data_IF_664890167848
#
_entry.id   IF_664890167848
#
_cell.length_a   1.000
_cell.length_b   1.000
_cell.length_c   1.000
_cell.angle_alpha   90.00
_cell.angle_beta   90.00
_cell.angle_gamma   90.00
#
_symmetry.space_group_name_H-M   'P 1'
#
loop_
_entity.id
_entity.type
_entity.pdbx_description
1 polymer ?
#
# COMPACT_ATOMS: atom_id res chain seq x y z
N UNK A 1 -3.77 -14.45 5.59
CA UNK A 1 -3.33 -13.14 5.44
C UNK A 1 -4.51 -11.92 6.23
N UNK A 2 -4.07 -10.83 6.53
CA UNK A 2 -4.13 -9.75 7.47
C UNK A 2 -5.67 -9.79 6.65
N UNK A 3 -6.70 -8.81 7.69
CA UNK A 3 -7.60 -8.22 7.80
C UNK A 3 -8.11 -6.78 7.67
N UNK A 4 -8.74 -6.21 7.20
CA UNK A 4 -8.49 -4.57 6.78
C UNK A 4 -10.23 -4.29 7.10
N UNK A 5 -10.17 -3.13 8.06
CA UNK A 5 -11.48 -2.40 8.40
C UNK A 5 -11.52 -1.18 7.94
N UNK A 6 -12.56 -0.61 7.21
CA UNK A 6 -12.55 0.83 6.97
C UNK A 6 -13.43 1.53 7.70
N UNK A 7 -13.28 2.38 8.66
CA UNK A 7 -14.29 3.00 9.33
C UNK A 7 -14.54 4.55 8.86
N UNK A 8 -15.86 4.91 8.59
CA UNK A 8 -16.19 6.13 8.15
C UNK A 8 -17.59 6.71 8.65
N UNK A 9 -17.67 7.77 8.54
CA UNK A 9 -18.65 8.87 9.14
C UNK A 9 -19.93 8.27 7.76
N UNK A 10 -19.23 8.82 6.70
CA UNK A 10 -20.46 7.75 5.63
C UNK A 10 -20.46 6.48 4.87
N UNK A 11 -21.70 5.67 5.18
CA UNK A 11 -21.40 4.34 4.60
C UNK A 11 -21.26 4.36 3.16
N UNK A 12 -21.75 5.34 2.25
CA UNK A 12 -21.54 5.85 0.87
C UNK A 12 -20.20 5.86 0.60
N UNK A 13 -19.38 6.72 1.11
CA UNK A 13 -18.25 6.52 1.30
C UNK A 13 -17.12 5.63 1.30
N UNK A 14 -17.63 4.96 2.63
CA UNK A 14 -16.68 4.11 2.96
C UNK A 14 -16.83 2.59 1.42
N UNK A 15 -17.72 2.33 1.53
CA UNK A 15 -18.04 1.57 0.42
C UNK A 15 -17.97 1.76 -0.99
N UNK A 16 -17.91 3.14 -1.69
CA UNK A 16 -17.27 3.59 -2.55
C UNK A 16 -15.56 3.50 -2.71
N UNK A 17 -15.29 3.45 -1.20
CA UNK A 17 -13.29 3.90 -1.08
C UNK A 17 -13.39 2.26 -1.48
N UNK A 18 -13.46 1.32 -0.39
CA UNK A 18 -13.10 -0.34 -0.50
C UNK A 18 -13.58 -1.13 -1.69
N UNK A 19 -14.91 -0.30 -2.90
CA UNK A 19 -14.92 -0.90 -4.29
C UNK A 19 -13.46 -0.55 -5.00
N UNK A 20 -13.40 0.97 -4.80
CA UNK A 20 -11.98 1.03 -6.00
C UNK A 20 -10.78 0.52 -5.12
N UNK A 21 -10.38 0.40 -4.12
CA UNK A 21 -9.21 -0.64 -3.52
C UNK A 21 -9.17 -1.55 -3.95
N UNK A 22 -10.13 -3.17 -3.29
CA UNK A 22 -10.78 -4.43 -4.08
C UNK A 22 -10.40 -4.38 -5.78
N UNK A 23 -10.99 -3.55 -6.66
CA UNK A 23 -10.32 -3.46 -8.09
C UNK A 23 -9.05 -3.63 -8.53
N UNK A 24 -8.61 -2.76 -7.19
CA UNK A 24 -6.68 -2.94 -7.13
C UNK A 24 -6.25 -4.35 -6.82
N UNK A 25 -6.53 -4.72 -5.67
CA UNK A 25 -6.17 -5.82 -4.80
C UNK A 25 -6.07 -7.52 -5.99
N UNK A 26 -6.54 -7.71 -7.05
CA UNK A 26 -6.59 -8.29 -8.25
C UNK A 26 -7.42 -10.09 -7.84
N UNK A 27 -7.10 -10.79 -7.80
CA UNK A 27 -7.53 -12.20 -8.10
C UNK A 27 -8.26 -12.40 -6.59
N UNK A 28 -7.26 -12.32 -5.17
CA UNK A 28 -7.32 -12.89 -4.37
C UNK A 28 -7.57 -12.08 -3.32
N UNK A 29 -8.24 -10.91 -3.02
CA UNK A 29 -8.18 -9.53 -2.13
C UNK A 29 -8.35 -10.17 -0.96
N UNK A 30 -7.68 -9.05 0.20
CA UNK A 30 -7.89 -9.30 1.82
C UNK A 30 -9.23 -9.44 1.89
N UNK A 31 -9.94 -9.57 3.02
CA UNK A 31 -10.81 -9.74 3.89
C UNK A 31 -10.36 -8.00 4.24
N UNK A 32 -12.46 -7.15 3.94
CA UNK A 32 -11.96 -6.09 3.65
C UNK A 32 -13.62 -5.84 4.39
N UNK A 33 -13.95 -5.30 5.66
CA UNK A 33 -15.07 -4.94 6.38
C UNK A 33 -15.35 -3.95 6.65
N UNK A 34 -16.52 -2.79 6.83
CA UNK A 34 -17.14 -1.46 6.20
C UNK A 34 -18.04 -1.52 7.60
N UNK A 35 -17.15 -0.42 8.59
CA UNK A 35 -17.76 -0.12 9.57
C UNK A 35 -18.19 1.46 9.52
N UNK A 36 -19.46 2.06 9.07
CA UNK A 36 -19.81 3.30 9.17
C UNK A 36 -21.16 3.35 8.96
N UNK A 37 -21.19 5.10 8.99
CA UNK A 37 -22.35 5.62 9.67
C UNK A 37 -22.64 5.81 11.46
N UNK A 38 -23.42 6.74 11.32
CA UNK A 38 -24.14 6.50 13.19
C UNK A 38 -25.06 5.13 13.24
N UNK A 39 -25.09 4.99 14.90
CA UNK A 39 -25.95 3.86 15.15
C UNK A 39 -27.74 4.16 13.91
N UNK A 40 -28.49 5.45 14.02
CA UNK A 40 -29.43 5.59 13.12
C UNK A 40 -28.97 5.39 11.69
N UNK A 41 -27.77 5.03 10.79
CA UNK A 41 -27.77 5.25 9.78
C UNK A 41 -27.25 6.60 8.69
N UNK A 42 -27.38 7.71 10.29
CA UNK A 42 -26.85 9.06 9.52
C UNK A 42 -25.45 8.79 9.62
N UNK A 43 -24.64 10.24 9.08
CA UNK A 43 -23.45 10.45 9.18
C UNK A 43 -23.13 10.44 10.98
N UNK A 44 -21.90 9.36 11.00
CA UNK A 44 -21.69 9.44 12.18
C UNK A 44 -21.23 7.74 12.20
N UNK A 45 -20.13 7.30 13.79
CA UNK A 45 -19.47 6.45 14.05
C UNK A 45 -19.97 5.62 15.38
N UNK A 46 -19.75 4.24 14.82
CA UNK A 46 -20.39 3.36 16.29
C UNK A 46 -19.16 2.06 16.64
N UNK A 47 -18.92 2.25 17.72
CA UNK A 47 -17.87 1.76 18.74
C UNK A 47 -17.91 0.04 18.29
N UNK A 48 -19.81 -0.47 19.01
CA UNK A 48 -19.94 -1.48 18.46
C UNK A 48 -19.92 -2.10 17.21
N UNK A 49 -20.25 -1.58 16.03
CA UNK A 49 -20.07 -2.08 15.08
C UNK A 49 -19.22 -2.00 14.78
N UNK A 50 -18.09 -1.15 15.22
CA UNK A 50 -16.32 -1.24 14.46
C UNK A 50 -15.96 -2.41 15.45
N UNK A 51 -16.14 -2.69 16.35
CA UNK A 51 -15.84 -3.65 17.06
C UNK A 51 -16.22 -5.39 16.56
N UNK A 52 -17.12 -5.08 16.14
CA UNK A 52 -17.75 -6.09 15.36
C UNK A 52 -17.03 -6.35 14.22
N UNK A 53 -17.14 -5.14 13.15
CA UNK A 53 -16.30 -5.57 12.00
C UNK A 53 -14.72 -5.94 12.30
N UNK A 54 -14.03 -5.63 13.01
CA UNK A 54 -12.94 -6.01 13.26
C UNK A 54 -12.83 -7.43 13.87
N UNK A 55 -13.81 -7.91 14.26
CA UNK A 55 -13.96 -9.13 15.03
C UNK A 55 -14.32 -10.21 13.72
N UNK A 56 -15.07 -10.01 12.77
CA UNK A 56 -15.56 -10.42 11.74
C UNK A 56 -14.29 -10.50 10.40
N UNK A 57 -13.31 -9.43 10.49
CA UNK A 57 -12.19 -9.20 9.78
C UNK A 57 -11.04 -10.36 10.33
N UNK A 58 -11.25 -10.22 11.35
CA UNK A 58 -10.01 -11.34 12.22
C UNK A 58 -10.28 -13.06 11.58
N UNK A 59 -8.61 -12.85 11.22
CA UNK A 59 -8.71 -14.54 10.38
C UNK A 59 -7.15 -15.20 11.15
N UNK A 60 -6.88 -14.36 12.01
CA UNK A 60 -5.62 -14.93 12.78
C UNK A 60 -4.38 -14.40 12.30
N UNK A 61 -4.31 -13.58 11.40
CA UNK A 61 -3.06 -13.20 10.98
C UNK A 61 -2.97 -11.26 11.45
N UNK A 62 -4.28 -10.82 12.10
CA UNK A 62 -4.16 -9.36 12.73
C UNK A 62 -5.53 -8.52 11.86
N UNK A 63 -5.73 -7.54 12.37
CA UNK A 63 -6.32 -6.60 11.57
C UNK A 63 -6.08 -5.09 11.31
N UNK A 64 -5.76 -4.25 9.84
CA UNK A 64 -5.46 -2.70 9.82
C UNK A 64 -6.66 -2.26 10.01
N UNK A 65 -7.26 -1.47 10.90
CA UNK A 65 -8.05 -0.47 11.06
C UNK A 65 -7.93 1.04 10.09
N UNK A 66 -9.24 1.38 9.09
CA UNK A 66 -8.03 2.76 8.57
C UNK A 66 -9.70 3.79 9.00
N UNK A 67 -9.40 4.79 8.97
CA UNK A 67 -10.41 5.86 9.45
C UNK A 67 -10.35 6.73 8.79
N UNK A 68 -11.67 7.98 8.50
CA UNK A 68 -11.49 9.17 8.11
C UNK A 68 -11.19 10.18 8.52
N UNK A 69 -12.19 10.64 9.34
CA UNK A 69 -11.82 12.04 10.23
C UNK A 69 -11.63 11.95 11.75
N UNK A 70 -10.65 12.82 12.48
CA UNK A 70 -10.93 12.15 13.47
C UNK A 70 -11.59 11.87 15.25
N UNK A 71 -12.93 12.02 14.71
CA UNK A 71 -14.38 11.65 15.53
C UNK A 71 -13.92 10.05 15.39
N UNK A 72 -14.16 9.50 14.11
CA UNK A 72 -13.58 8.03 13.91
C UNK A 72 -12.55 7.38 14.61
N UNK A 73 -11.62 8.21 15.27
CA UNK A 73 -10.48 7.50 15.71
C UNK A 73 -10.67 7.55 17.00
N UNK A 74 -11.80 8.35 17.73
CA UNK A 74 -12.31 8.31 19.11
C UNK A 74 -13.18 6.84 19.26
N UNK A 75 -13.63 6.48 18.44
CA UNK A 75 -14.55 5.27 18.13
C UNK A 75 -13.87 4.40 17.90
N UNK A 76 -12.89 4.11 17.10
CA UNK A 76 -12.27 2.93 16.96
C UNK A 76 -10.83 2.68 18.25
N UNK A 77 -10.92 3.67 18.82
CA UNK A 77 -9.85 3.18 20.54
C UNK A 77 -10.59 2.77 20.95
N UNK A 78 -12.47 3.08 21.40
CA UNK A 78 -13.30 2.83 22.20
C UNK A 78 -13.61 1.57 21.86
N UNK A 79 -13.46 1.47 20.60
CA UNK A 79 -13.80 -0.10 19.94
C UNK A 79 -13.20 -1.21 20.55
N UNK A 80 -11.63 -0.84 20.88
CA UNK A 80 -10.38 -1.82 21.32
C UNK A 80 -11.04 -2.52 22.47
N UNK A 81 -12.07 -1.49 23.21
CA UNK A 81 -12.27 -2.29 24.14
C UNK A 81 -13.25 -2.93 24.49
N UNK A 82 -13.91 -3.56 23.26
CA UNK A 82 -15.05 -4.68 22.92
C UNK A 82 -14.58 -5.79 22.19
N UNK A 83 -13.67 -5.89 21.21
CA UNK A 83 -12.84 -6.47 20.47
C UNK A 83 -12.28 -7.85 21.32
N UNK A 84 -12.28 -8.97 20.48
CA UNK A 84 -11.86 -10.22 21.00
C UNK A 84 -10.84 -10.29 20.96
N UNK A 85 -9.62 -9.70 20.04
CA UNK A 85 -8.58 -9.87 20.46
C UNK A 85 -7.68 -8.61 20.05
N UNK A 86 -7.40 -7.66 21.24
CA UNK A 86 -6.98 -6.06 21.14
C UNK A 86 -5.74 -6.06 20.52
N UNK A 87 -4.70 -6.95 21.31
CA UNK A 87 -3.15 -6.67 20.62
C UNK A 87 -3.23 -7.05 19.22
N UNK A 88 -4.11 -7.56 18.32
CA UNK A 88 -3.90 -8.28 16.83
C UNK A 88 -4.69 -6.94 15.56
N UNK A 89 -4.84 -5.97 16.90
CA UNK A 89 -5.29 -4.77 15.77
C UNK A 89 -4.81 -3.44 15.83
N UNK A 90 -4.22 -3.09 14.83
CA UNK A 90 -3.70 -1.55 14.46
C UNK A 90 -4.19 -0.37 13.60
N UNK A 91 -4.62 0.44 14.23
CA UNK A 91 -5.01 2.22 13.92
C UNK A 91 -4.23 2.24 13.12
N UNK A 92 -4.94 2.67 11.93
CA UNK A 92 -3.88 3.85 10.78
C UNK A 92 -3.98 4.82 11.13
N UNK A 93 -2.72 5.84 11.02
CA UNK A 93 -2.94 7.19 10.67
C UNK A 93 -2.98 7.68 9.34
N UNK A 94 -3.24 6.97 7.88
CA UNK A 94 -3.09 6.82 6.50
C UNK A 94 -4.54 8.00 6.28
N UNK A 95 -4.50 8.28 4.99
CA UNK A 95 -5.83 9.01 4.48
C UNK A 95 -6.99 7.68 4.00
N UNK A 96 -7.84 8.07 4.37
CA UNK A 96 -8.87 7.03 4.24
C UNK A 96 -8.57 6.57 2.89
N UNK A 97 -8.81 7.23 1.39
CA UNK A 97 -8.78 6.52 0.14
C UNK A 97 -7.43 5.84 -0.20
N UNK A 98 -6.23 6.77 0.13
CA UNK A 98 -5.38 5.95 -0.35
C UNK A 98 -4.75 4.98 0.19
N UNK A 99 -4.85 4.79 1.34
CA UNK A 99 -4.38 4.33 2.87
C UNK A 99 -5.40 3.05 2.54
N UNK A 100 -6.77 2.59 2.34
CA UNK A 100 -7.26 1.58 1.13
C UNK A 100 -6.78 1.05 0.51
N UNK A 101 -6.42 1.63 -0.41
CA UNK A 101 -5.68 1.11 -1.73
C UNK A 101 -4.49 -0.07 -1.60
N UNK A 102 -3.76 1.62 -0.79
CA UNK A 102 -2.61 0.85 -0.24
C UNK A 102 -2.38 -0.52 0.25
N UNK A 103 -3.33 -0.93 1.23
CA UNK A 103 -3.48 -2.05 2.40
C UNK A 103 -3.80 -2.70 1.62
N UNK A 104 -4.99 -2.87 0.76
CA UNK A 104 -5.79 -3.89 0.30
C UNK A 104 -4.55 -4.00 -1.51
N UNK A 105 -3.80 -3.37 -1.91
CA UNK A 105 -2.58 -3.70 -2.47
C UNK A 105 -1.63 -4.41 -2.10
N UNK A 106 -1.40 -4.36 -1.17
CA UNK A 106 0.19 -4.93 -0.17
C UNK A 106 -0.14 -6.39 0.27
N UNK A 107 -1.61 -5.89 1.52
CA UNK A 107 -1.83 -7.05 1.70
C UNK A 107 -2.16 -8.14 0.90
N UNK A 108 -3.07 -8.00 -0.25
CA UNK A 108 -2.59 -8.89 -1.34
C UNK A 108 -1.31 -9.63 -2.01
N UNK A 109 -0.30 -8.70 -1.91
CA UNK A 109 1.17 -9.14 -2.73
C UNK A 109 1.79 -10.45 -0.84
N UNK A 110 0.96 -10.37 -0.16
CA UNK A 110 1.21 -11.41 0.98
C UNK A 110 2.04 -10.56 2.52
N UNK A 111 1.67 -9.33 2.31
CA UNK A 111 2.48 -8.58 3.34
C UNK A 111 1.95 -8.98 4.87
N UNK A 112 2.28 -8.60 5.45
CA UNK A 112 2.15 -9.28 6.54
C UNK A 112 1.34 -7.70 7.65
N UNK A 113 0.63 -7.96 8.77
CA UNK A 113 0.02 -6.59 9.34
C UNK A 113 0.95 -5.20 9.73
N UNK A 114 2.89 -5.49 9.85
CA UNK A 114 3.73 -4.75 10.77
C UNK A 114 4.46 -4.35 8.99
N UNK A 115 4.34 -4.74 8.12
CA UNK A 115 4.73 -4.49 6.57
C UNK A 115 3.77 -3.53 5.90
N UNK A 116 2.63 -4.14 6.23
CA UNK A 116 1.29 -3.18 5.37
C UNK A 116 1.18 -1.73 6.05
N UNK A 117 1.23 -1.72 7.90
CA UNK A 117 0.85 -0.92 8.67
C UNK A 117 2.20 0.43 8.27
N UNK A 118 3.11 0.14 7.84
CA UNK A 118 4.62 0.93 7.71
C UNK A 118 4.13 1.79 6.08
N UNK A 119 3.45 0.35 5.35
CA UNK A 119 3.35 0.99 4.04
C UNK A 119 2.31 2.13 3.89
N UNK A 120 1.32 1.59 4.51
CA UNK A 120 0.02 2.63 4.71
C UNK A 120 -0.13 4.03 5.07
N UNK A 121 1.18 3.78 6.12
CA UNK A 121 1.23 5.41 7.02
C UNK A 121 1.74 6.34 5.95
N UNK A 122 2.45 5.68 4.93
CA UNK A 122 3.38 6.67 4.07
C UNK A 122 2.09 7.22 3.23
N UNK A 123 0.90 6.85 3.22
CA UNK A 123 0.06 6.85 1.58
C UNK A 123 -0.23 8.70 1.11
N UNK A 124 -0.31 9.44 2.35
CA UNK A 124 -0.29 10.61 1.61
C UNK A 124 1.21 11.37 1.20
N UNK A 125 2.19 10.98 1.37
CA UNK A 125 3.51 10.82 0.78
C UNK A 125 3.49 11.40 -0.75
N UNK A 126 3.07 10.38 -1.45
CA UNK A 126 3.22 10.22 -2.87
C UNK A 126 2.34 11.43 -3.55
N UNK A 127 1.57 11.63 -3.04
CA UNK A 127 0.61 12.93 -3.67
C UNK A 127 1.07 14.28 -3.53
N UNK A 128 1.64 14.59 -2.25
CA UNK A 128 2.24 15.80 -2.01
C UNK A 128 4.09 15.85 -2.87
N UNK A 129 4.78 14.58 -2.67
CA UNK A 129 5.67 14.58 -3.94
C UNK A 129 5.10 14.90 -5.24
N UNK A 130 4.25 14.72 -5.75
CA UNK A 130 3.98 14.84 -7.38
C UNK A 130 3.55 16.04 -7.33
N UNK A 131 2.49 16.79 -6.22
CA UNK A 131 2.31 18.28 -6.73
C UNK A 131 3.75 18.91 -6.18
N UNK A 132 4.87 18.52 -5.59
CA UNK A 132 5.64 19.32 -5.37
C UNK A 132 6.20 19.90 -4.14
N UNK A 133 5.21 19.53 -3.56
CA UNK A 133 5.03 19.85 -1.50
C UNK A 133 6.31 19.64 -0.78
N UNK A 134 7.82 19.67 -1.23
CA UNK A 134 8.46 19.81 -0.04
C UNK A 134 8.14 20.02 0.92
N UNK A 135 7.13 19.54 1.69
CA UNK A 135 7.10 19.90 3.05
C UNK A 135 5.83 19.23 3.94
N UNK A 136 7.02 17.74 4.28
CA UNK A 136 7.47 17.85 5.60
C UNK A 136 8.18 16.54 6.07
N UNK A 137 10.05 16.80 5.56
CA UNK A 137 10.29 15.36 6.19
C UNK A 137 11.10 15.90 7.60
N UNK A 138 10.16 16.69 8.77
CA UNK A 138 10.61 17.78 9.94
C UNK A 138 9.88 16.90 10.82
N UNK A 139 9.09 16.16 11.23
CA UNK A 139 8.56 15.30 12.27
C UNK A 139 8.55 13.85 12.08
N UNK A 140 9.65 13.11 11.47
CA UNK A 140 9.77 11.77 11.87
C UNK A 140 10.94 11.77 13.15
N UNK A 141 10.90 12.30 13.98
CA UNK A 141 11.66 11.90 15.45
C UNK A 141 11.10 11.72 16.10
N UNK A 142 10.85 10.13 16.48
CA UNK A 142 10.41 10.07 17.54
C UNK A 142 9.92 8.02 17.60
N UNK A 143 11.25 7.54 17.62
CA UNK A 143 11.36 6.39 18.17
C UNK A 143 10.60 5.10 17.38
N UNK A 144 11.38 4.31 16.67
CA UNK A 144 11.47 2.97 16.30
C UNK A 144 12.51 2.04 15.66
N UNK A 145 12.69 1.68 16.09
CA UNK A 145 14.79 0.82 16.27
C UNK A 145 14.59 0.45 15.59
N UNK A 146 16.16 0.41 15.48
CA UNK A 146 17.16 -0.14 14.23
C UNK A 146 16.65 -1.44 14.04
N UNK A 147 17.16 -1.22 12.65
CA UNK A 147 16.82 -2.76 11.84
C UNK A 147 16.67 -2.77 10.18
N UNK A 148 17.50 -1.78 9.85
CA UNK A 148 17.34 -1.84 8.14
C UNK A 148 18.48 -0.75 7.89
N UNK A 149 19.78 -1.34 7.16
CA UNK A 149 20.78 0.02 6.63
C UNK A 149 20.43 0.39 5.65
N UNK A 150 20.48 1.86 5.56
CA UNK A 150 20.23 3.08 3.84
C UNK A 150 21.90 2.89 3.91
N UNK A 151 22.35 2.30 3.22
CA UNK A 151 23.22 2.74 1.45
C UNK A 151 24.05 1.71 0.99
N UNK A 152 24.18 2.07 -0.36
CA UNK A 152 25.41 1.78 -1.12
C UNK A 152 24.55 1.29 -2.51
N UNK A 153 24.99 1.67 -3.49
CA UNK A 153 24.96 1.77 -4.99
C UNK A 153 24.26 0.49 -4.78
N UNK A 154 24.30 -0.25 -6.40
CA UNK A 154 24.49 -1.24 -6.82
C UNK A 154 24.91 -2.19 -6.21
N UNK A 155 24.58 -3.33 -4.98
CA UNK A 155 25.50 -4.37 -5.01
C UNK A 155 26.15 -5.10 -6.06
N UNK A 156 27.35 -5.01 -6.55
CA UNK A 156 27.85 -5.69 -7.30
C UNK A 156 27.62 -7.03 -8.20
N UNK A 157 26.21 -7.89 -7.48
CA UNK A 157 26.27 -9.32 -7.61
C UNK A 157 23.61 -8.61 -8.16
N UNK A 158 23.87 -7.35 -8.41
CA UNK A 158 22.24 -7.45 -8.71
C UNK A 158 22.20 -7.17 -9.92
N UNK A 159 21.38 -8.65 -10.54
CA UNK A 159 21.01 -8.80 -11.60
C UNK A 159 19.93 -7.76 -11.93
N UNK A 160 19.60 -7.81 -13.04
CA UNK A 160 19.08 -6.01 -13.97
C UNK A 160 18.61 -5.99 -15.40
N UNK A 161 17.67 -5.27 -15.55
CA UNK A 161 17.26 -5.53 -16.96
C UNK A 161 16.87 -3.81 -17.06
N UNK A 162 17.06 -2.72 -18.09
CA UNK A 162 16.51 -1.49 -18.46
C UNK A 162 15.26 -1.61 -19.54
N UNK A 163 14.43 -0.72 -19.23
CA UNK A 163 12.92 -0.47 -20.19
C UNK A 163 12.40 0.31 -20.34
N UNK A 164 11.63 0.79 -21.27
CA UNK A 164 10.93 2.12 -21.54
C UNK A 164 9.78 2.19 -21.24
N UNK A 165 8.76 2.79 -20.41
CA UNK A 165 7.87 2.76 -20.02
C UNK A 165 6.85 3.05 -21.33
N UNK A 166 5.45 2.14 -21.69
CA UNK A 166 5.41 2.95 -22.84
C UNK A 166 3.54 2.68 -22.61
N UNK A 167 3.38 2.37 -21.64
CA UNK A 167 1.62 3.07 -20.95
C UNK A 167 1.25 4.85 -20.89
N UNK A 168 0.55 4.87 -21.98
CA UNK A 168 -0.09 5.93 -22.40
C UNK A 168 -0.03 7.51 -20.84
N UNK A 169 -0.47 6.64 -20.04
CA UNK A 169 -0.51 7.35 -18.49
C UNK A 169 0.80 7.17 -17.29
N UNK A 170 1.21 6.32 -18.28
CA UNK A 170 2.54 5.99 -17.44
C UNK A 170 2.75 4.86 -16.32
N UNK A 171 3.62 4.80 -15.12
CA UNK A 171 2.81 3.84 -14.03
C UNK A 171 2.15 4.25 -12.81
N UNK A 172 1.06 4.49 -13.61
CA UNK A 172 0.07 5.09 -12.91
C UNK A 172 -0.27 3.83 -11.82
N UNK A 173 -1.05 3.94 -10.81
CA UNK A 173 -2.20 3.36 -9.55
C UNK A 173 -2.07 1.79 -10.18
N UNK A 174 -2.20 1.68 -11.29
CA UNK A 174 -3.51 0.36 -11.92
C UNK A 174 -1.52 -0.36 -12.23
N UNK A 175 -1.21 -0.03 -13.31
CA UNK A 175 0.43 -0.62 -13.65
C UNK A 175 0.88 -0.77 -12.70
N UNK A 176 1.14 0.13 -11.11
CA UNK A 176 1.95 0.34 -10.45
C UNK A 176 1.63 -0.91 -9.84
N UNK A 177 0.24 -1.04 -8.92
CA UNK A 177 -0.63 -2.52 -7.99
C UNK A 177 -0.08 -3.78 -8.73
N UNK A 178 -0.42 -3.69 -10.21
CA UNK A 178 0.21 -4.97 -10.71
C UNK A 178 1.68 -5.29 -10.56
N UNK A 179 2.48 -4.31 -10.90
CA UNK A 179 3.69 -4.74 -10.40
C UNK A 179 4.29 -5.00 -9.40
N UNK A 180 3.94 -4.34 -8.10
CA UNK A 180 3.68 -4.77 -6.92
C UNK A 180 3.35 -5.93 -6.74
N UNK A 181 2.26 -6.03 -6.94
CA UNK A 181 1.55 -8.21 -6.87
C UNK A 181 2.85 -8.65 -7.52
N UNK A 182 3.25 -8.57 -8.64
CA UNK A 182 4.35 -9.73 -8.76
C UNK A 182 5.73 -9.39 -8.19
N UNK A 183 5.99 -8.30 -8.08
CA UNK A 183 7.14 -8.38 -7.28
C UNK A 183 7.42 -8.63 -5.83
N UNK A 184 5.91 -8.97 -5.13
CA UNK A 184 5.91 -9.54 -3.79
C UNK A 184 6.16 -10.85 -3.84
N UNK A 185 5.12 -11.61 -4.77
CA UNK A 185 5.36 -12.95 -5.21
C UNK A 185 6.71 -13.68 -4.77
N UNK A 186 8.06 -13.18 -4.78
CA UNK A 186 9.11 -13.64 -4.95
C UNK A 186 10.31 -13.31 -3.74
N UNK A 187 10.86 -14.70 -3.51
CA UNK A 187 11.76 -14.56 -2.45
C UNK A 187 13.34 -13.42 -3.22
N UNK A 188 12.49 -11.76 -3.32
CA UNK A 188 13.89 -11.51 -3.41
C UNK A 188 13.62 -9.69 -3.81
N UNK A 189 15.15 -8.93 -3.00
CA UNK A 189 14.89 -7.37 -2.90
C UNK A 189 14.50 -7.05 -3.98
N UNK A 190 13.48 -6.36 -5.25
CA UNK A 190 13.50 -6.00 -6.28
C UNK A 190 13.17 -4.31 -5.80
N UNK A 191 14.02 -3.60 -6.98
CA UNK A 191 14.38 -2.37 -7.07
C UNK A 191 14.16 -1.84 -8.52
N UNK A 192 13.47 -0.61 -8.36
CA UNK A 192 13.37 0.17 -9.66
C UNK A 192 14.03 1.74 -9.56
N UNK A 193 14.39 2.06 -10.90
CA UNK A 193 14.73 3.59 -10.81
C UNK A 193 14.28 4.04 -11.61
N UNK A 194 14.42 5.46 -11.99
CA UNK A 194 13.58 6.41 -13.21
C UNK A 194 15.07 6.70 -14.27
N UNK A 195 15.79 6.60 -14.92
CA UNK A 195 16.98 6.85 -15.16
C UNK A 195 17.19 8.30 -15.71
N UNK A 196 15.55 8.87 -16.26
CA UNK A 196 16.03 10.24 -17.00
C UNK A 196 15.82 11.15 -15.96
N UNK A 197 14.97 10.74 -14.43
CA UNK A 197 14.76 11.67 -13.78
C UNK A 197 15.90 11.87 -12.45
N UNK A 198 17.16 11.25 -12.60
CA UNK A 198 18.14 10.95 -12.05
C UNK A 198 17.64 10.64 -10.14
N UNK A 199 16.65 9.74 -10.18
CA UNK A 199 16.09 9.31 -8.74
C UNK A 199 16.61 8.62 -8.02
N UNK A 200 16.48 8.47 -6.89
CA UNK A 200 17.02 7.13 -6.18
C UNK A 200 16.11 5.94 -6.45
N UNK A 201 17.01 4.59 -6.39
CA UNK A 201 16.21 3.43 -6.72
C UNK A 201 15.20 3.63 -5.32
N UNK A 202 13.42 2.79 -5.80
CA UNK A 202 12.76 2.70 -4.96
C UNK A 202 12.51 0.85 -4.63
N UNK A 203 11.58 0.46 -3.83
CA UNK A 203 11.34 -0.61 -3.73
C UNK A 203 10.14 -0.77 -4.57
N UNK A 204 9.73 -2.14 -5.83
CA UNK A 204 8.58 -2.02 -6.58
C UNK A 204 8.13 -3.00 -5.56
N UNK A 205 8.19 -3.34 -4.17
CA UNK A 205 6.95 -3.76 -3.59
C UNK A 205 6.19 -2.59 -2.74
N UNK A 206 6.20 -1.55 -2.91
CA UNK A 206 5.67 -0.35 -2.42
C UNK A 206 4.86 0.09 -3.46
N UNK A 207 3.88 0.20 -3.42
CA UNK A 207 3.05 0.86 -3.73
C UNK A 207 2.86 2.47 -4.30
N UNK A 208 3.22 2.71 -3.37
CA UNK A 208 3.34 4.56 -3.09
C UNK A 208 4.85 4.90 -3.37
N UNK A 209 5.42 4.03 -3.20
CA UNK A 209 6.89 4.68 -4.17
C UNK A 209 6.75 4.48 -5.79
N UNK A 210 6.67 2.91 -6.19
CA UNK A 210 6.13 3.30 -7.76
C UNK A 210 5.55 4.56 -7.91
N UNK A 211 4.31 4.93 -7.10
CA UNK A 211 3.59 6.01 -7.72
C UNK A 211 3.96 6.92 -7.65
N UNK A 212 5.31 7.66 -6.11
CA UNK A 212 5.86 8.58 -6.31
C UNK A 212 7.08 8.88 -7.28
N UNK A 213 7.69 7.54 -7.67
CA UNK A 213 8.75 7.53 -8.87
C UNK A 213 8.00 8.35 -9.96
N UNK A 214 6.91 8.18 -10.49
CA UNK A 214 6.21 9.31 -11.34
C UNK A 214 6.94 9.31 -12.53
N UNK A 215 7.54 8.02 -12.89
CA UNK A 215 7.71 7.38 -14.48
C UNK A 215 6.78 7.28 -15.27
N UNK A 216 6.83 8.42 -16.55
CA UNK A 216 5.62 8.94 -17.32
C UNK A 216 6.22 7.74 -18.60
N UNK A 217 5.15 8.02 -19.69
CA UNK A 217 5.13 7.29 -21.13
C UNK A 217 6.75 7.56 -21.50
N UNK A 218 7.46 7.13 -22.12
CA UNK A 218 8.76 7.09 -22.48
C UNK A 218 10.15 7.03 -21.49
N UNK A 219 9.55 7.51 -20.43
CA UNK A 219 10.15 7.09 -18.98
C UNK A 219 11.72 5.70 -19.71
N UNK A 220 12.85 5.89 -19.36
CA UNK A 220 13.71 4.97 -19.36
C UNK A 220 13.75 4.34 -17.60
N UNK A 221 13.35 3.07 -17.16
CA UNK A 221 13.32 2.27 -16.02
C UNK A 221 14.48 1.54 -16.01
N UNK A 222 15.26 1.49 -15.08
CA UNK A 222 16.19 0.19 -14.07
C UNK A 222 15.53 -0.60 -13.78
N UNK A 223 15.46 -1.95 -13.96
CA UNK A 223 14.17 -2.54 -12.69
C UNK A 223 15.73 -3.75 -12.26
N UNK A 224 16.16 -3.76 -10.58
CA UNK A 224 17.11 -4.33 -10.19
C UNK A 224 16.49 -5.72 -9.04
N UNK A 225 17.39 -7.18 -9.23
CA UNK A 225 16.57 -7.50 -8.35
C UNK A 225 17.98 -8.08 -7.59
N UNK A 226 17.79 -8.79 -6.27
CA UNK A 226 18.89 -9.74 -5.67
C UNK A 226 18.36 -10.42 -4.18
N UNK A 227 18.64 -11.37 -4.34
CA UNK A 227 18.31 -12.99 -3.44
C UNK A 227 17.70 -13.77 -4.39
N UNK A 228 17.13 -15.34 -3.79
CA UNK A 228 17.20 -16.59 -4.31
C UNK A 228 16.38 -16.31 -5.83
N UNK A 229 15.14 -15.61 -5.81
CA UNK A 229 14.79 -15.79 -6.74
C UNK A 229 14.18 -14.42 -7.79
N UNK A 230 15.95 -13.60 -8.07
CA UNK A 230 16.02 -12.80 -8.50
C UNK A 230 16.15 -12.82 -9.95
N UNK A 231 15.95 -13.65 -10.14
CA UNK A 231 16.47 -13.83 -11.90
C UNK A 231 14.71 -14.24 -12.45
N UNK A 232 13.66 -15.20 -11.62
CA UNK A 232 12.48 -15.32 -12.45
C UNK A 232 11.24 -14.00 -11.84
N UNK A 233 11.82 -13.33 -10.84
CA UNK A 233 11.15 -12.12 -10.61
C UNK A 233 11.60 -11.09 -11.66
N UNK A 234 12.91 -10.62 -12.48
CA UNK A 234 13.05 -10.19 -13.17
C UNK A 234 12.03 -10.25 -14.85
N UNK A 235 12.33 -11.87 -15.04
CA UNK A 235 11.66 -12.70 -16.41
C UNK A 235 10.13 -11.94 -16.12
N UNK A 236 9.47 -11.68 -14.62
CA UNK A 236 7.79 -11.43 -15.47
C UNK A 236 7.99 -10.36 -15.22
N UNK A 237 8.24 -9.19 -14.74
CA UNK A 237 8.40 -8.23 -14.20
C UNK A 237 8.55 -7.11 -15.64
N UNK A 238 9.85 -7.59 -16.18
CA UNK A 238 10.11 -7.56 -17.97
C UNK A 238 9.24 -7.85 -18.66
N UNK A 239 8.41 -8.82 -19.00
CA UNK A 239 6.93 -9.09 -19.44
C UNK A 239 5.96 -8.26 -19.25
N UNK A 240 5.63 -7.67 -17.97
CA UNK A 240 4.52 -6.96 -17.46
C UNK A 240 4.79 -5.39 -18.08
N UNK A 241 6.30 -5.07 -18.18
CA UNK A 241 6.66 -3.56 -18.79
C UNK A 241 6.27 -3.98 -20.54
N UNK A 242 6.83 -4.71 -20.93
CA UNK A 242 6.71 -5.14 -22.62
C UNK A 242 5.42 -5.03 -23.27
N UNK A 243 4.57 -5.91 -21.91
CA UNK A 243 2.79 -5.81 -22.54
C UNK A 243 2.54 -4.59 -22.39
N UNK A 244 2.86 -3.83 -21.88
CA UNK A 244 2.04 -2.34 -21.31
C UNK A 244 1.22 -2.62 -20.14
N UNK A 245 1.51 -3.81 -19.53
CA UNK A 245 0.50 -3.90 -18.33
C UNK A 245 -0.92 -4.35 -19.14
N UNK A 246 -1.24 -4.38 -20.37
CA UNK A 246 -2.56 -4.56 -20.95
C UNK A 246 -3.14 -3.04 -21.58
N UNK A 247 -2.50 -2.29 -21.38
CA UNK A 247 -3.41 -0.46 -21.36
C UNK A 247 -2.28 -0.14 -22.52
N UNK A 248 -2.97 -0.93 -23.65
CA UNK A 248 -1.69 -0.31 -24.92
C UNK A 248 -3.16 0.76 -25.49
#
# INVERSE_FOLDING_TARGET
>A
MIGIVAVSHSRALAEAAVELALQMGGAEPPVVRVAAGGPDGDLGTDAVAIAAAVDEADTGDGVLVIMDLGSAILSAETALEFVGAPDRVRLSSAPFVEGLVSAVVTAAGGADLVAVDAEVSGAGAAKRRQLGDATDARDTAGDAGEGAPASGGVAPDAESFEAVVTNPSGLHARPAATFVKAASRYDADVRIADLDAGGEEVSARSLLALMALGARQGSRVRVSATGPQARPALVELRALIDDGFGER
#
